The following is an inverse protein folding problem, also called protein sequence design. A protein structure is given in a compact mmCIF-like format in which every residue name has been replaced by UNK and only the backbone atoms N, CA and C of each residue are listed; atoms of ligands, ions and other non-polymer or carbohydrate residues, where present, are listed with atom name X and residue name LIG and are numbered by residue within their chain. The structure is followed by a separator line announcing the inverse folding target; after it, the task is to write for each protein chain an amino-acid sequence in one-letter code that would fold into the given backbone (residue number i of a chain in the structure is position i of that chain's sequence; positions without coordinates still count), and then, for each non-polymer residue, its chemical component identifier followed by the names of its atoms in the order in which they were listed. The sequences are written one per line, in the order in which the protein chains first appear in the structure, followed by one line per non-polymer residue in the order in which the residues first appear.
data_IF_382078222369
#
_entry.id   IF_382078222369
#
_cell.length_a   1.000
_cell.length_b   1.000
_cell.length_c   1.000
_cell.angle_alpha   90.00
_cell.angle_beta   90.00
_cell.angle_gamma   90.00
#
_symmetry.space_group_name_H-M   'P 1'
#
loop_
_entity.id
_entity.type
_entity.pdbx_description
1 polymer ?
#
# COMPACT_ATOMS: atom_id res chain seq x y z
N UNK A 1 -8.97 -43.33 -31.90
CA UNK A 1 -8.08 -43.54 -31.89
C UNK A 1 -6.78 -43.08 -31.43
N UNK A 2 -5.42 -42.74 -30.20
CA UNK A 2 -5.77 -44.21 -29.31
C UNK A 2 -5.44 -44.00 -28.12
N UNK A 3 -4.96 -45.07 -26.96
CA UNK A 3 -4.95 -44.63 -25.23
C UNK A 3 -3.56 -44.56 -25.63
N UNK A 4 -3.30 -43.46 -24.16
CA UNK A 4 -3.16 -44.38 -22.79
C UNK A 4 -1.73 -44.72 -22.65
N UNK A 5 -0.68 -44.14 -21.36
CA UNK A 5 0.19 -44.27 -20.60
C UNK A 5 1.42 -45.24 -21.25
N UNK A 6 2.74 -44.94 -20.54
CA UNK A 6 3.27 -44.90 -18.83
C UNK A 6 4.41 -44.21 -18.75
N UNK A 7 5.26 -44.35 -17.96
CA UNK A 7 6.56 -43.24 -17.53
C UNK A 7 7.37 -44.13 -17.24
N UNK A 8 8.35 -43.40 -16.46
CA UNK A 8 9.83 -43.76 -16.14
C UNK A 8 11.03 -42.91 -16.08
N UNK A 9 11.30 -42.29 -15.12
CA UNK A 9 11.84 -42.31 -13.42
C UNK A 9 13.56 -42.34 -13.34
N UNK A 10 14.12 -41.55 -13.48
CA UNK A 10 15.54 -41.75 -12.12
C UNK A 10 16.09 -40.21 -11.81
N UNK A 11 15.48 -40.05 -10.34
CA UNK A 11 17.09 -40.46 -10.01
C UNK A 11 18.02 -39.61 -10.66
N UNK A 12 19.25 -39.12 -9.99
CA UNK A 12 19.55 -38.51 -9.00
C UNK A 12 20.37 -37.45 -8.22
N UNK A 13 20.94 -36.87 -7.78
CA UNK A 13 20.99 -36.81 -5.55
C UNK A 13 21.29 -35.33 -5.38
N UNK A 14 21.05 -35.71 -3.89
CA UNK A 14 21.42 -34.51 -2.66
C UNK A 14 23.41 -34.53 -2.86
N UNK A 15 24.04 -33.40 -2.08
CA UNK A 15 25.42 -33.01 -1.55
C UNK A 15 25.27 -32.02 -0.47
N UNK A 16 24.95 -32.16 0.71
CA UNK A 16 26.09 -32.42 1.89
C UNK A 16 26.66 -30.75 2.22
N UNK A 17 26.24 -30.39 3.32
CA UNK A 17 26.86 -29.42 4.14
C UNK A 17 28.27 -30.03 4.31
N UNK A 18 29.32 -29.50 4.72
CA UNK A 18 30.27 -29.14 5.21
C UNK A 18 30.71 -28.12 6.08
N UNK A 19 30.64 -28.22 8.25
CA UNK A 19 31.53 -27.33 9.09
C UNK A 19 32.66 -27.75 8.80
N UNK A 20 32.87 -26.34 8.80
CA UNK A 20 34.28 -26.23 9.80
C UNK A 20 33.28 -24.94 11.37
N UNK A 21 33.48 -26.28 12.74
CA UNK A 21 34.56 -26.01 13.49
C UNK A 21 34.70 -24.83 14.77
N UNK A 22 34.35 -24.88 15.35
CA UNK A 22 34.61 -24.16 16.70
C UNK A 22 35.95 -23.60 16.94
N UNK A 23 36.83 -22.64 17.44
CA UNK A 23 38.08 -22.71 17.90
C UNK A 23 37.71 -21.28 18.86
N UNK A 24 37.73 -21.42 20.56
CA UNK A 24 38.02 -20.36 21.49
C UNK A 24 39.76 -20.69 20.91
N UNK A 25 40.40 -19.07 21.38
CA UNK A 25 40.84 -19.22 22.98
C UNK A 25 40.99 -17.59 23.45
N UNK A 26 40.43 -17.94 24.53
CA UNK A 26 41.28 -16.59 25.75
C UNK A 26 41.31 -15.43 25.50
N UNK A 27 40.65 -14.80 26.73
CA UNK A 27 40.95 -13.87 27.76
C UNK A 27 42.99 -13.18 27.72
N UNK A 28 42.69 -11.93 27.17
CA UNK A 28 43.93 -11.00 27.57
C UNK A 28 43.35 -9.73 28.21
N UNK A 29 43.51 -9.42 29.64
CA UNK A 29 43.40 -8.12 30.07
C UNK A 29 44.24 -7.26 30.00
N UNK A 30 44.05 -6.15 30.13
CA UNK A 30 44.60 -4.47 30.20
C UNK A 30 45.58 -3.87 29.22
N UNK A 31 45.45 -2.84 28.61
CA UNK A 31 45.99 -1.84 29.62
C UNK A 31 45.69 -0.51 29.26
N UNK A 32 45.79 0.44 30.40
CA UNK A 32 45.51 1.89 30.74
C UNK A 32 46.13 3.06 30.09
N UNK A 33 45.42 3.98 29.82
CA UNK A 33 45.67 5.28 29.28
C UNK A 33 44.97 6.25 29.75
N UNK A 34 45.03 6.71 31.17
CA UNK A 34 44.74 8.06 31.62
C UNK A 34 45.39 9.03 31.42
N UNK A 35 44.67 10.10 30.84
CA UNK A 35 45.30 11.06 30.74
C UNK A 35 44.65 12.36 31.77
N UNK A 36 44.88 12.62 32.62
CA UNK A 36 44.25 13.73 33.83
C UNK A 36 44.39 14.44 33.14
N UNK A 37 43.93 16.06 33.38
CA UNK A 37 43.79 17.51 32.77
C UNK A 37 43.48 18.41 34.23
N UNK A 38 44.32 18.46 34.73
CA UNK A 38 43.83 19.42 36.05
C UNK A 38 43.29 20.44 36.28
N UNK A 39 42.19 20.29 37.25
CA UNK A 39 41.04 21.20 37.65
C UNK A 39 41.94 22.30 38.32
N UNK A 40 41.77 23.71 37.37
CA UNK A 40 42.57 25.06 38.28
C UNK A 40 41.13 26.48 38.02
N UNK A 41 40.68 26.46 39.24
CA UNK A 41 39.17 27.24 38.98
C UNK A 41 39.73 28.80 39.15
N UNK A 42 38.83 29.48 38.47
CA UNK A 42 38.14 30.82 38.56
C UNK A 42 36.45 31.15 37.82
N UNK A 43 36.36 31.66 38.73
CA UNK A 43 35.57 32.90 38.52
C UNK A 43 34.23 33.11 38.07
N UNK A 44 33.33 33.24 37.58
CA UNK A 44 32.67 33.75 36.96
C UNK A 44 32.44 35.39 36.39
N UNK A 45 32.40 35.22 34.90
CA UNK A 45 32.27 36.92 34.19
C UNK A 45 31.39 37.37 33.59
N UNK A 46 30.24 37.98 34.09
CA UNK A 46 28.77 38.30 33.64
C UNK A 46 28.91 39.37 32.06
N UNK A 47 28.94 38.43 31.07
CA UNK A 47 28.89 39.53 30.13
C UNK A 47 28.25 38.69 28.81
N UNK A 48 26.68 38.69 28.62
CA UNK A 48 26.56 38.28 27.53
C UNK A 48 26.66 39.01 25.99
N UNK A 49 27.41 38.79 25.15
CA UNK A 49 27.24 39.60 23.71
C UNK A 49 26.87 38.31 22.78
N UNK A 50 25.60 38.21 22.01
CA UNK A 50 25.18 37.39 21.10
C UNK A 50 25.57 37.50 19.87
N UNK A 51 26.54 36.93 19.49
CA UNK A 51 27.26 36.48 18.05
C UNK A 51 26.33 36.49 17.15
N UNK A 52 25.76 37.07 16.14
CA UNK A 52 24.85 36.33 15.59
C UNK A 52 24.60 35.96 14.42
N UNK A 53 25.81 35.52 13.96
CA UNK A 53 26.18 34.16 13.21
C UNK A 53 25.83 32.68 12.95
N UNK A 54 25.65 32.93 14.47
CA UNK A 54 25.17 30.88 15.05
C UNK A 54 24.22 30.86 15.24
N UNK A 55 22.69 31.56 14.86
CA UNK A 55 21.69 31.40 14.71
C UNK A 55 21.12 31.04 13.15
N UNK A 56 22.03 31.58 12.37
CA UNK A 56 21.44 31.17 10.93
C UNK A 56 22.47 30.23 10.58
N UNK A 57 23.26 29.39 10.76
CA UNK A 57 23.95 28.70 10.63
C UNK A 57 23.14 27.28 11.40
N UNK A 58 22.60 27.23 12.81
CA UNK A 58 22.09 26.56 13.09
C UNK A 58 20.60 25.75 12.13
N UNK A 59 19.71 26.99 11.76
CA UNK A 59 18.85 26.82 11.45
C UNK A 59 18.56 26.39 10.30
N UNK A 60 20.15 26.67 9.53
CA UNK A 60 19.85 25.87 8.01
C UNK A 60 20.71 24.37 8.63
N UNK A 61 21.25 23.83 9.35
CA UNK A 61 22.17 22.53 9.16
C UNK A 61 20.32 21.73 10.18
N UNK A 62 19.33 22.63 10.67
CA UNK A 62 18.53 21.54 10.49
C UNK A 62 17.33 21.56 9.50
N UNK A 63 17.34 22.01 8.63
CA UNK A 63 16.82 22.09 7.65
C UNK A 63 17.57 21.01 6.64
N UNK A 64 18.41 20.93 6.31
CA UNK A 64 19.14 20.44 5.49
C UNK A 64 19.28 18.67 5.94
N UNK A 65 19.12 18.53 7.54
CA UNK A 65 18.91 17.34 8.36
C UNK A 65 17.34 16.44 7.77
N UNK A 66 16.46 17.38 8.29
CA UNK A 66 14.63 17.11 7.99
C UNK A 66 15.03 17.22 6.42
N UNK A 67 15.13 17.95 5.71
CA UNK A 67 15.12 17.27 3.93
C UNK A 67 15.79 16.13 3.83
N UNK A 68 17.03 15.81 4.22
CA UNK A 68 17.81 14.27 3.96
C UNK A 68 16.67 13.35 4.68
N UNK A 69 16.31 13.52 5.83
CA UNK A 69 15.61 12.61 6.29
C UNK A 69 14.34 12.29 6.03
N UNK A 70 13.84 13.88 5.67
CA UNK A 70 12.30 13.56 4.11
C UNK A 70 13.09 12.67 2.67
N UNK A 71 13.68 12.69 1.91
CA UNK A 71 14.09 12.34 0.90
C UNK A 71 14.61 10.81 1.22
N UNK A 72 15.38 10.26 2.34
CA UNK A 72 15.68 8.99 3.09
C UNK A 72 14.79 8.19 2.83
N UNK A 73 13.01 8.86 3.92
CA UNK A 73 11.89 8.23 3.96
C UNK A 73 11.59 8.09 2.44
N UNK A 74 11.63 9.10 2.14
CA UNK A 74 10.74 8.67 0.80
C UNK A 74 11.21 7.55 -0.08
N UNK A 75 12.73 7.50 -0.35
CA UNK A 75 13.28 6.55 -0.81
C UNK A 75 12.59 4.88 -0.33
N UNK A 76 12.60 4.94 0.89
CA UNK A 76 12.31 3.78 1.74
C UNK A 76 10.61 3.23 1.38
N UNK A 77 9.60 4.38 1.47
CA UNK A 77 8.39 3.91 0.74
C UNK A 77 8.17 3.55 -0.62
N UNK A 78 8.80 4.52 -1.35
CA UNK A 78 8.66 4.54 -2.65
C UNK A 78 9.18 3.09 -3.50
N UNK A 79 10.78 2.64 -3.05
CA UNK A 79 11.11 1.47 -3.76
C UNK A 79 11.04 0.06 -2.92
N UNK A 80 11.30 -0.86 -4.13
CA UNK A 80 11.04 -2.54 -3.31
C UNK A 80 12.33 -2.93 -2.77
N UNK A 81 11.96 -2.31 -1.36
CA UNK A 81 13.52 -2.84 -0.58
C UNK A 81 12.89 -3.46 0.10
N UNK A 82 13.20 -4.50 0.58
CA UNK A 82 12.61 -5.45 1.56
C UNK A 82 12.91 -4.98 2.96
N UNK A 83 11.61 -5.04 4.16
CA UNK A 83 11.30 -4.51 5.49
C UNK A 83 12.69 -4.82 6.18
N UNK A 84 13.55 -5.78 6.20
CA UNK A 84 14.83 -6.01 6.54
C UNK A 84 15.95 -5.61 5.95
N UNK A 85 16.32 -4.69 5.14
CA UNK A 85 16.86 -4.13 4.27
C UNK A 85 16.56 -2.49 4.58
N UNK A 86 15.47 -2.27 4.52
CA UNK A 86 15.24 -1.37 5.09
C UNK A 86 15.21 -0.33 6.15
N UNK A 87 15.09 -1.26 7.66
CA UNK A 87 15.43 -1.37 8.70
C UNK A 87 16.95 -1.26 9.01
N UNK A 88 17.82 -2.22 8.18
CA UNK A 88 19.04 -2.63 8.50
C UNK A 88 19.29 -0.63 7.45
N UNK A 89 18.99 0.11 6.93
CA UNK A 89 19.40 1.13 6.25
C UNK A 89 18.70 2.53 7.52
N UNK A 90 17.63 2.66 7.95
CA UNK A 90 17.70 2.82 9.03
C UNK A 90 18.76 2.62 10.01
N UNK A 91 18.75 1.92 10.60
CA UNK A 91 19.94 1.52 11.32
C UNK A 91 21.27 2.43 11.31
N UNK A 92 21.90 2.15 10.16
CA UNK A 92 22.63 2.78 9.50
C UNK A 92 23.08 4.17 9.91
N UNK A 93 21.43 4.62 9.31
CA UNK A 93 21.45 6.44 9.10
C UNK A 93 20.92 6.75 10.47
N UNK A 94 20.79 6.42 11.08
CA UNK A 94 20.52 6.68 12.91
C UNK A 94 22.32 6.92 13.32
N UNK A 95 22.34 6.74 13.10
CA UNK A 95 24.23 7.23 13.54
C UNK A 95 24.36 8.47 13.21
N UNK A 96 24.18 8.58 12.11
CA UNK A 96 24.43 10.38 11.80
C UNK A 96 22.55 11.26 11.89
N UNK A 97 21.82 10.82 11.73
CA UNK A 97 20.56 11.32 12.02
C UNK A 97 20.15 10.32 13.40
N UNK A 98 20.16 10.56 14.53
CA UNK A 98 19.34 9.82 15.91
C UNK A 98 17.98 10.18 15.78
N UNK A 99 17.26 10.89 15.56
CA UNK A 99 15.79 11.23 14.87
C UNK A 99 15.07 10.60 13.82
N UNK A 100 15.57 10.09 13.07
CA UNK A 100 15.07 8.81 12.15
C UNK A 100 14.54 7.58 12.67
N UNK A 101 13.26 6.93 12.22
CA UNK A 101 12.74 6.17 12.99
C UNK A 101 13.35 4.76 12.98
N UNK A 102 13.50 3.58 14.46
CA UNK A 102 14.08 2.73 14.41
C UNK A 102 13.80 1.80 13.58
N UNK A 103 12.84 1.40 12.40
CA UNK A 103 12.23 0.10 12.29
C UNK A 103 11.17 1.32 10.97
N UNK A 104 10.71 0.30 9.61
CA UNK A 104 10.08 1.13 8.61
C UNK A 104 8.61 0.93 9.39
N UNK A 105 8.18 0.24 10.54
CA UNK A 105 6.77 0.12 11.45
C UNK A 105 6.89 1.30 11.42
N UNK A 106 7.92 1.86 12.93
CA UNK A 106 7.87 3.28 13.01
C UNK A 106 7.99 4.29 12.05
N UNK A 107 8.23 4.38 10.94
CA UNK A 107 8.18 5.12 9.57
C UNK A 107 6.53 5.88 9.66
N UNK A 108 5.84 4.45 9.10
CA UNK A 108 4.51 4.05 8.84
C UNK A 108 3.62 4.97 9.70
N UNK A 109 4.05 4.80 10.99
CA UNK A 109 3.49 5.45 11.98
C UNK A 109 3.70 7.09 12.28
N UNK A 110 4.73 7.30 11.61
CA UNK A 110 5.32 8.88 11.58
C UNK A 110 4.64 9.62 10.50
N UNK A 111 4.15 8.98 9.38
CA UNK A 111 3.73 9.18 8.16
C UNK A 111 2.17 9.79 7.70
N UNK A 112 1.46 10.54 8.78
CA UNK A 112 0.54 10.85 8.72
C UNK A 112 -0.76 10.34 9.52
N UNK A 113 -1.53 11.57 9.87
CA UNK A 113 -3.21 10.79 10.29
C UNK A 113 -3.39 10.67 8.39
N UNK A 114 -4.13 9.69 8.52
CA UNK A 114 -5.06 9.44 7.05
C UNK A 114 -6.44 9.12 8.58
N UNK A 115 -7.32 9.98 8.36
CA UNK A 115 -8.68 10.48 9.11
C UNK A 115 -9.80 9.50 8.32
N UNK A 116 -9.41 8.66 9.42
CA UNK A 116 -9.60 7.09 9.79
C UNK A 116 -11.39 7.34 10.55
N UNK A 117 -12.34 6.93 9.97
CA UNK A 117 -13.58 7.06 10.57
C UNK A 117 -14.25 5.21 10.95
N UNK A 118 -14.78 4.93 12.10
CA UNK A 118 -15.49 3.75 12.07
C UNK A 118 -16.58 3.43 11.59
N UNK A 119 -16.66 2.08 10.96
CA UNK A 119 -17.56 1.37 9.95
C UNK A 119 -17.64 0.03 10.65
N UNK A 120 -18.85 0.14 11.28
CA UNK A 120 -18.93 -1.37 12.42
C UNK A 120 -18.31 -1.45 13.22
N UNK A 121 -17.21 -2.73 13.25
CA UNK A 121 -16.09 -3.09 13.88
C UNK A 121 -15.32 -2.44 13.66
N UNK A 122 -14.78 -2.50 12.43
CA UNK A 122 -13.57 -2.25 11.61
C UNK A 122 -13.35 -0.48 11.87
N UNK A 123 -11.99 0.09 10.84
CA UNK A 123 -11.49 1.15 10.22
C UNK A 123 -11.41 1.26 8.99
N UNK A 124 -11.97 2.51 8.22
CA UNK A 124 -11.98 3.15 6.93
C UNK A 124 -11.12 3.98 6.94
N UNK A 125 -9.70 4.12 6.29
CA UNK A 125 -9.23 5.17 5.57
C UNK A 125 -9.05 5.30 4.59
N UNK A 126 -9.61 6.98 3.54
CA UNK A 126 -9.73 6.97 2.62
C UNK A 126 -8.41 7.86 2.15
N UNK A 127 -7.60 7.44 1.05
CA UNK A 127 -6.38 8.29 0.65
C UNK A 127 -6.94 8.89 -0.80
N UNK A 128 -8.14 9.41 -1.41
CA UNK A 128 -8.60 9.64 -2.63
C UNK A 128 -8.39 9.55 -4.33
N UNK A 129 -9.26 8.61 -4.89
CA UNK A 129 -9.15 8.47 -5.97
C UNK A 129 -8.46 9.83 -7.20
N UNK A 130 -9.08 11.46 -6.82
CA UNK A 130 -8.49 12.08 -7.58
C UNK A 130 -6.89 12.19 -7.67
N UNK A 131 -7.09 12.28 -6.00
CA UNK A 131 -4.71 12.59 -5.18
C UNK A 131 -4.35 11.48 -6.67
N UNK A 132 -4.57 10.20 -6.16
CA UNK A 132 -4.12 9.11 -6.62
C UNK A 132 -3.73 9.02 -7.75
N UNK A 133 -5.09 9.61 -9.08
CA UNK A 133 -4.92 10.27 -10.34
C UNK A 133 -4.10 11.23 -10.53
N UNK A 134 -3.86 12.32 -9.88
CA UNK A 134 -3.17 13.32 -10.03
C UNK A 134 -1.30 12.89 -10.02
N UNK A 135 -1.57 12.18 -8.59
CA UNK A 135 -0.21 11.69 -8.08
C UNK A 135 0.50 11.04 -9.21
N UNK A 136 -0.21 9.62 -9.80
CA UNK A 136 0.21 8.78 -11.13
C UNK A 136 0.47 9.81 -12.43
N UNK A 137 -0.44 10.32 -12.60
CA UNK A 137 -0.23 11.43 -14.01
C UNK A 137 1.07 12.06 -13.87
N UNK A 138 1.09 12.89 -12.87
CA UNK A 138 2.30 13.15 -12.24
C UNK A 138 3.81 12.72 -12.40
N UNK A 139 3.79 11.41 -11.84
CA UNK A 139 5.33 11.04 -11.83
C UNK A 139 5.55 10.29 -12.99
N UNK A 140 4.50 9.84 -14.54
CA UNK A 140 4.58 9.10 -15.63
C UNK A 140 5.49 10.62 -16.26
N UNK A 141 6.75 10.02 -16.58
CA UNK A 141 7.81 10.52 -17.23
C UNK A 141 7.10 10.70 -19.11
N UNK A 142 6.07 9.87 -19.52
CA UNK A 142 5.84 9.70 -20.74
C UNK A 142 4.32 9.99 -20.89
N UNK A 143 3.71 11.21 -21.49
CA UNK A 143 2.35 10.91 -21.83
C UNK A 143 2.10 11.98 -23.30
N UNK A 144 3.09 11.33 -23.69
CA UNK A 144 2.52 12.06 -25.19
C UNK A 144 1.32 11.45 -26.31
N UNK A 145 0.08 11.44 -25.81
CA UNK A 145 -0.82 10.74 -26.28
C UNK A 145 -1.47 12.10 -27.35
N UNK A 146 -2.29 12.06 -27.99
CA UNK A 146 -3.42 13.09 -28.55
C UNK A 146 -4.34 12.87 -28.10
N UNK A 147 -4.98 11.76 -27.06
CA UNK A 147 -6.28 11.91 -26.64
C UNK A 147 -6.31 12.61 -24.89
N UNK A 148 -6.97 13.40 -24.62
CA UNK A 148 -6.99 13.69 -23.10
C UNK A 148 -7.95 12.75 -22.68
N UNK A 149 -7.31 11.46 -22.55
CA UNK A 149 -8.53 10.33 -21.82
C UNK A 149 -7.62 9.47 -20.78
N UNK A 150 -8.06 9.52 -19.73
CA UNK A 150 -7.59 8.96 -18.60
C UNK A 150 -8.57 7.20 -18.56
N UNK A 151 -7.90 5.78 -18.81
CA UNK A 151 -8.86 4.78 -19.00
C UNK A 151 -8.87 4.00 -17.51
N UNK A 152 -10.02 4.27 -16.71
CA UNK A 152 -9.96 3.76 -15.16
C UNK A 152 -10.14 2.37 -15.36
N UNK A 153 -9.96 1.41 -14.21
CA UNK A 153 -10.35 0.30 -14.02
C UNK A 153 -9.82 0.71 -12.26
N UNK A 154 -11.53 0.05 -11.68
CA UNK A 154 -11.51 0.03 -10.07
C UNK A 154 -11.30 -1.86 -9.31
N UNK A 155 -11.22 -1.61 -8.57
CA UNK A 155 -11.37 -3.13 -7.94
C UNK A 155 -11.89 -3.05 -6.42
N UNK A 156 -12.70 -3.81 -6.32
CA UNK A 156 -12.67 -4.36 -4.44
C UNK A 156 -13.19 -5.55 -4.40
N UNK A 157 -12.46 -5.88 -3.50
CA UNK A 157 -12.05 -7.62 -3.06
C UNK A 157 -12.22 -7.91 -1.01
N UNK A 158 -12.02 -9.04 -1.11
CA UNK A 158 -11.55 -8.89 0.93
C UNK A 158 -10.96 -10.06 0.81
N UNK A 159 -9.63 -9.47 1.16
CA UNK A 159 -8.39 -10.59 2.10
C UNK A 159 -8.49 -10.67 3.44
N UNK A 160 -8.30 -11.87 3.82
CA UNK A 160 -7.67 -12.53 5.31
C UNK A 160 -6.24 -12.21 5.37
N UNK A 161 -5.96 -11.25 6.17
CA UNK A 161 -4.71 -10.80 7.03
C UNK A 161 -3.85 -11.56 7.29
N UNK A 162 -4.31 -12.73 8.19
CA UNK A 162 -3.62 -14.15 9.06
C UNK A 162 -4.50 -15.04 8.76
N UNK A 163 -4.38 -16.80 9.21
CA UNK A 163 -5.00 -17.52 9.65
C UNK A 163 -5.75 -18.01 10.86
N UNK A 164 -4.58 -17.12 11.49
CA UNK A 164 -4.28 -16.74 12.90
C UNK A 164 -5.60 -15.89 13.38
N UNK A 165 -6.36 -15.38 12.81
CA UNK A 165 -6.96 -13.80 13.03
C UNK A 165 -8.34 -13.78 12.34
N UNK A 166 -9.44 -13.64 13.02
CA UNK A 166 -10.37 -12.80 11.85
C UNK A 166 -10.30 -11.75 10.95
N UNK A 167 -9.04 -11.20 11.34
CA UNK A 167 -9.01 -9.31 10.51
C UNK A 167 -8.80 -9.58 9.02
N UNK A 168 -9.73 -8.89 8.47
CA UNK A 168 -10.06 -8.55 6.90
C UNK A 168 -9.97 -7.17 6.63
N UNK A 169 -8.86 -7.43 5.48
CA UNK A 169 -9.16 -6.24 4.90
C UNK A 169 -9.58 -6.04 3.76
N UNK A 170 -10.45 -4.78 3.69
CA UNK A 170 -11.14 -5.01 2.11
C UNK A 170 -10.72 -3.33 1.80
N UNK A 171 -9.91 -3.31 0.67
CA UNK A 171 -9.13 -2.19 -0.03
C UNK A 171 -10.19 -1.77 -1.19
N UNK A 172 -10.41 -0.64 -1.38
CA UNK A 172 -10.82 -0.13 -2.74
C UNK A 172 -9.32 0.07 -3.51
N UNK A 173 -9.22 -0.50 -4.97
CA UNK A 173 -7.58 -0.40 -5.76
C UNK A 173 -8.06 0.75 -7.17
N UNK A 174 -7.94 0.91 -7.50
CA UNK A 174 -7.26 1.60 -8.88
C UNK A 174 -6.53 1.34 -9.31
N UNK A 175 -6.37 1.62 -10.68
CA UNK A 175 -5.62 1.09 -12.14
C UNK A 175 -5.43 2.02 -13.10
N UNK A 176 -4.89 2.77 -13.93
CA UNK A 176 -5.03 3.87 -14.97
C UNK A 176 -4.32 2.59 -16.18
N UNK A 177 -5.18 2.27 -17.20
CA UNK A 177 -5.05 1.38 -18.76
C UNK A 177 -4.59 2.47 -20.06
N UNK A 178 -5.52 3.72 -19.68
CA UNK A 178 -4.36 4.49 -20.85
C UNK A 178 -4.32 5.79 -19.90
N UNK A 179 -3.72 7.03 -20.52
CA UNK A 179 -2.64 6.85 -21.41
C UNK A 179 -1.46 5.43 -21.61
N UNK A 180 -1.42 5.29 -20.26
CA UNK A 180 -0.21 4.27 -19.98
C UNK A 180 -0.86 3.27 -18.94
N UNK A 181 -0.29 2.12 -18.65
CA UNK A 181 -0.56 1.20 -18.22
C UNK A 181 0.44 1.23 -16.36
N UNK A 182 -0.48 1.94 -15.47
CA UNK A 182 0.19 2.02 -13.91
C UNK A 182 0.02 0.65 -13.25
N UNK A 183 0.60 0.66 -12.32
CA UNK A 183 0.50 0.01 -10.80
C UNK A 183 -0.37 -0.15 -10.82
N UNK A 184 -1.30 -0.73 -9.94
CA UNK A 184 -2.22 -0.89 -9.09
C UNK A 184 -2.07 0.22 -7.80
N UNK A 185 -3.12 1.03 -7.34
CA UNK A 185 -3.29 1.82 -6.15
C UNK A 185 -4.11 1.90 -5.07
N UNK A 186 -4.07 2.05 -3.97
CA UNK A 186 -4.84 2.17 -3.14
C UNK A 186 -5.79 3.55 -2.92
N UNK A 187 -7.13 3.26 -3.05
CA UNK A 187 -7.87 4.38 -2.73
C UNK A 187 -8.41 4.52 -1.69
N UNK A 188 -8.72 3.78 -0.74
CA UNK A 188 -8.84 3.77 0.25
C UNK A 188 -8.99 2.23 0.58
N UNK A 189 -8.65 1.94 2.02
CA UNK A 189 -9.02 0.69 3.19
C UNK A 189 -9.84 0.27 4.38
N UNK A 190 -10.44 -0.50 4.67
CA UNK A 190 -11.61 -1.07 5.62
C UNK A 190 -10.71 -1.94 5.84
N UNK A 191 -10.24 -1.61 7.48
CA UNK A 191 -10.05 -3.27 8.01
C UNK A 191 -10.55 -3.31 9.60
N UNK A 192 -10.73 -4.71 9.47
CA UNK A 192 -11.86 -4.86 10.76
C UNK A 192 -11.95 -6.70 11.15
N UNK A 193 -12.34 -7.48 12.01
CA UNK A 193 -12.51 -8.44 12.51
C UNK A 193 -13.62 -9.60 11.63
N UNK A 194 -14.67 -8.72 10.85
CA UNK A 194 -15.57 -9.04 9.95
C UNK A 194 -15.38 -8.18 8.69
N UNK A 195 -16.25 -8.18 7.44
CA UNK A 195 -16.54 -7.80 6.38
C UNK A 195 -17.09 -6.70 7.16
N UNK A 196 -17.11 -5.38 6.01
CA UNK A 196 -18.12 -4.21 6.21
C UNK A 196 -19.28 -4.33 6.37
N UNK A 197 -20.00 -3.44 7.70
CA UNK A 197 -21.23 -3.55 7.99
C UNK A 197 -22.52 -2.99 6.97
N UNK A 198 -21.77 -1.90 5.87
CA UNK A 198 -22.09 -1.14 4.95
C UNK A 198 -21.52 -1.23 3.94
N UNK A 199 -21.39 -1.27 2.47
CA UNK A 199 -20.64 -1.19 1.34
C UNK A 199 -21.09 -0.10 0.57
N UNK A 200 -21.90 0.19 1.04
CA UNK A 200 -22.38 1.65 1.07
C UNK A 200 -21.81 2.64 1.40
N UNK A 201 -21.51 2.76 2.54
CA UNK A 201 -20.30 3.79 3.03
C UNK A 201 -18.95 3.34 3.21
N UNK A 202 -18.53 1.94 3.01
CA UNK A 202 -17.26 1.49 2.25
C UNK A 202 -16.77 2.65 1.42
N UNK A 203 -17.76 2.79 0.32
CA UNK A 203 -17.96 3.04 -1.41
C UNK A 203 -17.60 4.69 -1.68
N UNK A 204 -18.79 5.44 -0.20
CA UNK A 204 -19.13 6.64 -0.02
C UNK A 204 -17.85 7.70 -1.04
N UNK A 205 -17.51 8.14 -0.65
CA UNK A 205 -16.07 9.00 -1.28
C UNK A 205 -15.90 8.75 -1.97
N UNK A 206 -15.30 7.20 -2.40
CA UNK A 206 -15.51 7.08 -4.02
C UNK A 206 -16.08 7.35 -5.23
N UNK A 207 -17.55 6.86 -4.45
CA UNK A 207 -18.54 7.45 -5.66
C UNK A 207 -18.87 8.50 -5.58
N UNK A 208 -18.34 9.55 -4.54
CA UNK A 208 -18.72 11.26 -4.73
C UNK A 208 -17.52 11.25 -5.78
N UNK A 209 -16.02 11.24 -5.17
CA UNK A 209 -15.30 11.55 -6.42
C UNK A 209 -14.86 10.98 -7.91
N UNK A 210 -15.56 9.87 -8.24
CA UNK A 210 -15.78 8.57 -9.26
C UNK A 210 -16.93 9.75 -10.42
N UNK A 211 -17.78 10.14 -9.57
CA UNK A 211 -19.24 10.89 -10.17
C UNK A 211 -18.70 12.69 -10.77
N UNK A 212 -17.44 12.93 -9.94
CA UNK A 212 -17.16 14.15 -9.95
C UNK A 212 -16.09 13.67 -11.69
N UNK A 213 -15.00 13.47 -11.04
CA UNK A 213 -13.91 13.34 -12.44
C UNK A 213 -14.76 12.91 -13.60
N UNK A 214 -15.57 11.58 -13.59
CA UNK A 214 -16.41 11.05 -14.72
C UNK A 214 -17.09 12.36 -15.23
N UNK A 215 -17.63 12.88 -14.85
CA UNK A 215 -18.62 14.19 -15.75
C UNK A 215 -17.86 15.63 -15.72
N UNK A 216 -16.66 15.70 -14.99
CA UNK A 216 -15.95 17.18 -15.01
C UNK A 216 -14.40 17.04 -15.38
N UNK A 217 -13.94 15.56 -15.67
CA UNK A 217 -12.57 15.54 -15.91
C UNK A 217 -11.06 15.63 -15.09
N UNK A 218 -10.45 15.65 -15.12
CA UNK A 218 -9.52 16.06 -13.96
C UNK A 218 -8.18 17.02 -14.67
N UNK A 219 -7.09 18.07 -13.71
CA UNK A 219 -7.02 18.94 -14.28
C UNK A 219 -4.99 18.35 -13.91
N UNK A 220 -4.39 18.12 -14.62
CA UNK A 220 -2.84 17.41 -14.35
C UNK A 220 -2.40 19.10 -14.83
N UNK A 221 -1.36 19.02 -13.47
CA UNK A 221 -0.74 20.58 -13.50
C UNK A 221 0.56 20.51 -14.00
N UNK A 222 1.38 19.17 -14.13
CA UNK A 222 2.84 19.21 -14.88
C UNK A 222 2.46 19.46 -16.12
N UNK A 223 1.44 19.09 -16.42
CA UNK A 223 0.97 18.84 -18.54
C UNK A 223 0.28 20.32 -18.56
N UNK A 224 0.03 20.94 -17.59
CA UNK A 224 -1.18 22.16 -18.13
C UNK A 224 -2.27 21.56 -18.81
N UNK A 225 -2.22 20.12 -18.89
CA UNK A 225 -3.66 19.54 -19.75
C UNK A 225 -4.65 19.21 -18.49
N UNK A 226 -6.15 19.07 -19.59
CA UNK A 226 -7.12 18.51 -18.47
C UNK A 226 -7.66 17.40 -19.09
N UNK A 227 -7.98 16.18 -18.44
CA UNK A 227 -8.31 14.88 -18.93
C UNK A 227 -9.82 14.47 -18.71
N UNK A 228 -10.14 14.03 -19.91
CA UNK A 228 -11.54 13.32 -19.46
C UNK A 228 -11.14 11.51 -18.68
N UNK A 229 -12.18 11.13 -17.61
CA UNK A 229 -11.76 10.06 -17.10
C UNK A 229 -12.87 9.11 -17.82
N UNK A 230 -12.71 8.02 -17.81
CA UNK A 230 -13.35 6.39 -18.00
C UNK A 230 -13.76 5.75 -17.57
N UNK A 231 -14.68 5.48 -16.48
CA UNK A 231 -14.34 4.01 -15.90
C UNK A 231 -14.72 2.71 -17.03
N UNK A 232 -13.40 1.74 -16.83
CA UNK A 232 -14.06 0.68 -18.04
C UNK A 232 -14.35 -0.39 -17.58
N UNK A 233 -13.93 -0.64 -16.18
CA UNK A 233 -14.36 -1.62 -15.21
C UNK A 233 -14.51 -1.40 -13.94
N UNK A 234 -15.32 -2.25 -13.33
CA UNK A 234 -15.47 -2.67 -11.79
C UNK A 234 -14.96 -4.36 -11.81
N UNK A 235 -13.79 -4.18 -10.98
CA UNK A 235 -13.71 -5.89 -11.08
C UNK A 235 -13.61 -6.65 -9.57
N UNK A 236 -13.99 -7.18 -9.32
CA UNK A 236 -14.79 -7.49 -8.30
C UNK A 236 -15.21 -9.13 -8.34
N UNK A 237 -14.38 -10.52 -7.32
CA UNK A 237 -15.62 -11.57 -7.28
C UNK A 237 -16.76 -11.99 -6.79
N UNK A 238 -16.93 -12.94 -7.35
CA UNK A 238 -18.73 -12.93 -6.73
C UNK A 238 -19.08 -12.76 -5.76
N UNK A 239 -18.73 -12.81 -4.76
CA UNK A 239 -19.58 -12.51 -3.26
C UNK A 239 -19.20 -10.68 -3.23
N UNK A 240 -18.15 -10.70 -3.48
CA UNK A 240 -17.95 -8.83 -2.99
C UNK A 240 -18.84 -8.05 -4.18
N UNK A 241 -18.99 -8.99 -5.64
CA UNK A 241 -20.13 -8.35 -6.48
C UNK A 241 -21.31 -8.32 -5.88
N UNK A 242 -21.72 -9.42 -5.42
CA UNK A 242 -22.97 -9.60 -4.32
C UNK A 242 -23.29 -8.53 -3.56
N UNK A 243 -22.06 -8.53 -2.47
CA UNK A 243 -22.58 -7.58 -1.12
C UNK A 243 -22.28 -6.28 -2.04
N UNK A 244 -21.54 -5.73 -3.27
CA UNK A 244 -21.54 -4.61 -3.39
C UNK A 244 -22.81 -3.61 -4.34
N UNK A 245 -23.69 -4.96 -4.75
CA UNK A 245 -24.55 -4.85 -5.40
C UNK A 245 -26.11 -5.03 -4.73
N UNK A 246 -25.61 -5.25 -3.03
CA UNK A 246 -26.56 -6.00 -2.84
C UNK A 246 -27.81 -6.68 -2.93
N UNK A 247 -27.18 -7.71 -4.18
CA UNK A 247 -28.27 -8.96 -4.51
C UNK A 247 -27.18 -10.30 -3.38
N UNK A 248 -28.51 -11.11 -4.20
CA UNK A 248 -28.07 -12.86 -3.66
C UNK A 248 -26.71 -13.33 -4.73
N UNK A 249 -25.95 -14.29 -3.48
CA UNK A 249 -25.19 -14.66 -4.01
C UNK A 249 -25.39 -15.90 -5.27
N UNK A 250 -23.79 -16.18 -5.77
CA UNK A 250 -24.24 -16.93 -7.04
C UNK A 250 -24.77 -18.14 -6.75
N UNK A 251 -24.71 -18.49 -5.70
CA UNK A 251 -25.29 -20.15 -5.49
C UNK A 251 -26.72 -19.46 -4.84
N UNK A 252 -27.42 -18.83 -5.60
CA UNK A 252 -28.94 -18.65 -4.49
C UNK A 252 -29.77 -19.28 -5.62
N UNK A 253 -30.74 -19.54 -5.81
CA UNK A 253 -32.26 -19.78 -6.83
C UNK A 253 -31.81 -18.75 -7.80
N UNK A 254 -32.27 -17.77 -7.41
CA UNK A 254 -32.11 -16.12 -8.13
C UNK A 254 -30.76 -15.55 -8.54
N UNK A 255 -29.62 -16.32 -8.30
CA UNK A 255 -28.59 -15.86 -7.86
C UNK A 255 -27.55 -15.08 -9.25
N UNK A 256 -28.12 -15.61 -10.31
CA UNK A 256 -28.02 -14.74 -12.12
C UNK A 256 -27.64 -13.45 -11.54
N UNK A 257 -26.82 -12.23 -11.88
CA UNK A 257 -26.77 -11.34 -11.60
C UNK A 257 -27.10 -9.92 -12.70
N UNK A 258 -27.53 -10.98 -13.81
CA UNK A 258 -27.99 -10.26 -15.07
C UNK A 258 -29.39 -10.36 -15.63
N UNK A 259 -30.17 -11.54 -15.61
CA UNK A 259 -30.92 -11.96 -16.06
C UNK A 259 -31.91 -12.93 -15.04
N UNK A 260 -33.68 -13.20 -14.64
CA UNK A 260 -34.44 -13.87 -13.78
C UNK A 260 -34.63 -14.89 -14.06
N UNK A 261 -33.39 -15.79 -14.47
CA UNK A 261 -33.18 -17.28 -14.96
C UNK A 261 -33.49 -17.61 -13.23
N UNK A 262 -34.22 -18.74 -13.34
CA UNK A 262 -34.10 -19.63 -11.84
C UNK A 262 -33.36 -20.61 -11.99
N UNK A 263 -32.11 -20.70 -11.24
CA UNK A 263 -31.24 -21.98 -11.06
C UNK A 263 -31.44 -22.60 -10.28
N UNK A 264 -31.64 -23.90 -10.48
CA UNK A 264 -31.94 -25.78 -10.02
C UNK A 264 -30.76 -26.32 -8.85
N UNK A 265 -30.50 -26.86 -7.58
CA UNK A 265 -29.95 -27.37 -7.39
C UNK A 265 -29.56 -28.86 -7.63
N UNK A 266 -28.24 -29.21 -7.79
CA UNK A 266 -28.32 -30.66 -8.57
C UNK A 266 -26.62 -31.08 -8.59
N UNK A 267 -26.60 -32.30 -7.46
CA UNK A 267 -25.70 -32.90 -7.00
C UNK A 267 -24.84 -32.02 -5.83
N UNK A 268 -25.39 -31.09 -4.80
CA UNK A 268 -24.90 -29.72 -4.17
C UNK A 268 -24.38 -28.51 -5.33
N UNK A 269 -24.62 -28.32 -6.47
CA UNK A 269 -24.30 -27.01 -7.55
C UNK A 269 -25.35 -26.51 -7.72
N UNK A 270 -25.66 -25.25 -7.65
CA UNK A 270 -26.40 -24.62 -8.52
C UNK A 270 -26.76 -24.18 -10.10
N UNK A 271 -27.21 -24.95 -11.07
CA UNK A 271 -27.33 -25.02 -11.99
C UNK A 271 -28.91 -24.05 -12.69
N UNK A 272 -28.51 -23.18 -13.73
CA UNK A 272 -28.80 -22.63 -14.66
C UNK A 272 -29.32 -22.75 -15.87
N UNK A 273 -30.33 -22.96 -16.24
CA UNK A 273 -30.62 -23.48 -17.46
C UNK A 273 -30.32 -22.33 -18.53
N UNK A 274 -30.07 -23.33 -19.89
CA UNK A 274 -29.63 -22.51 -21.04
C UNK A 274 -31.05 -22.05 -21.71
N UNK A 275 -31.05 -20.64 -22.18
CA UNK A 275 -32.57 -19.51 -22.84
C UNK A 275 -32.72 -18.68 -22.55
N UNK A 276 -33.19 -17.82 -23.05
CA UNK A 276 -33.64 -16.21 -23.26
C UNK A 276 -34.51 -16.21 -21.94
N UNK A 277 -34.12 -15.11 -21.15
CA UNK A 277 -34.73 -15.01 -19.75
C UNK A 277 -34.73 -13.22 -19.40
N UNK A 278 -35.81 -12.74 -19.37
CA UNK A 278 -35.66 -10.93 -19.10
C UNK A 278 -34.70 -10.68 -18.62
N UNK A 279 -33.51 -9.80 -19.05
CA UNK A 279 -32.79 -8.55 -18.46
C UNK A 279 -33.72 -8.48 -17.40
N UNK A 280 -32.81 -8.35 -15.74
CA UNK A 280 -33.04 -7.74 -14.27
C UNK A 280 -33.18 -6.03 -14.92
N UNK A 281 -33.81 -5.71 -13.82
CA UNK A 281 -34.70 -4.69 -13.94
C UNK A 281 -34.34 -3.78 -12.51
N UNK A 282 -34.23 -4.89 -11.70
CA UNK A 282 -33.86 -4.62 -10.14
C UNK A 282 -32.65 -4.17 -9.69
#
# INVERSE_FOLDING_TARGET
MAEINAASTSTEAVSHAVLPVEVEPSSVNTDSMNNEIEVVPSTPCTSVTPCASTSEICTQVSSERDELTNMLLNILVTTNISQADANRILEIFRAKLPQLPKTVRSVLRMCGSCDSRLLGEGMYCHIGLKKCLQHYMEMSSVIETPSNIIDLQLNVDGLSISKSTNQQLWPLLGRITAPFLSSVFLIGIYGGPSKPSSYKELCIDLVSELKEILSQGIHITRLHRHFNVRLTAVICDAPARADLKYIVGHNASSGCDKCTVTGVKVDGRMIFGNGFFPIRTD
#
